data_IF_302612319701
#
_entry.id   IF_302612319701
#
_cell.length_a   1.000
_cell.length_b   1.000
_cell.length_c   1.000
_cell.angle_alpha   90.00
_cell.angle_beta   90.00
_cell.angle_gamma   90.00
#
_symmetry.space_group_name_H-M   'P 1'
#
loop_
_entity.id
_entity.type
_entity.pdbx_description
1 polymer ?
#
# COMPACT_ATOMS: atom_id res chain seq x y z
N UNK A 1 -42.60 -62.34 -3.09
CA UNK A 1 -41.43 -62.14 -3.98
C UNK A 1 -41.93 -60.74 -3.89
N UNK A 2 -41.05 -59.68 -3.36
CA UNK A 2 -41.13 -58.30 -3.66
C UNK A 2 -40.88 -57.96 -5.10
N UNK A 3 -41.29 -56.50 -5.13
CA UNK A 3 -41.28 -56.29 -6.85
C UNK A 3 -40.08 -55.06 -7.03
N UNK A 4 -40.42 -54.71 -8.39
CA UNK A 4 -38.46 -53.99 -9.17
C UNK A 4 -37.65 -52.98 -8.42
N UNK A 5 -36.59 -53.03 -8.51
CA UNK A 5 -35.78 -51.88 -7.84
C UNK A 5 -35.90 -50.95 -9.04
N UNK A 6 -35.88 -49.55 -8.27
CA UNK A 6 -35.77 -48.41 -9.29
C UNK A 6 -34.46 -47.66 -9.69
N UNK A 7 -34.81 -46.62 -10.49
CA UNK A 7 -33.48 -46.45 -12.02
C UNK A 7 -32.58 -45.83 -10.81
N UNK A 8 -31.01 -45.73 -10.99
CA UNK A 8 -30.28 -44.64 -10.93
C UNK A 8 -30.17 -43.38 -10.69
N UNK A 9 -29.85 -42.31 -9.97
CA UNK A 9 -29.92 -41.14 -10.16
C UNK A 9 -28.61 -40.65 -11.06
N UNK A 10 -28.43 -40.05 -12.01
CA UNK A 10 -27.85 -39.70 -12.74
C UNK A 10 -27.24 -38.19 -12.00
N UNK A 11 -25.34 -38.20 -11.30
CA UNK A 11 -24.86 -37.04 -10.70
C UNK A 11 -24.64 -36.35 -11.61
N UNK A 12 -25.00 -35.15 -11.35
CA UNK A 12 -25.37 -33.62 -11.67
C UNK A 12 -23.74 -33.35 -11.65
N UNK A 13 -23.47 -32.88 -12.90
CA UNK A 13 -22.15 -31.95 -12.63
C UNK A 13 -21.82 -30.37 -11.77
N UNK A 14 -21.38 -30.98 -10.43
CA UNK A 14 -21.08 -29.94 -9.44
C UNK A 14 -19.91 -29.24 -10.36
N UNK A 15 -20.24 -28.21 -10.88
CA UNK A 15 -19.74 -26.97 -11.22
C UNK A 15 -19.89 -25.38 -10.54
N UNK A 16 -19.01 -25.49 -9.10
CA UNK A 16 -19.25 -24.46 -8.38
C UNK A 16 -18.01 -24.25 -7.75
N UNK A 17 -17.04 -24.10 -8.48
CA UNK A 17 -15.19 -24.28 -8.14
C UNK A 17 -14.77 -23.28 -8.70
N UNK A 18 -14.73 -22.64 -9.77
CA UNK A 18 -14.09 -21.94 -10.72
C UNK A 18 -14.55 -20.46 -10.69
N UNK A 19 -15.46 -19.89 -9.99
CA UNK A 19 -15.81 -18.69 -9.68
C UNK A 19 -15.63 -17.61 -8.89
N UNK A 20 -15.19 -18.67 -7.32
CA UNK A 20 -14.99 -18.30 -6.24
C UNK A 20 -13.05 -17.84 -6.30
N UNK A 21 -12.66 -18.80 -7.62
CA UNK A 21 -11.12 -18.76 -8.43
C UNK A 21 -10.84 -17.28 -8.76
N UNK A 22 -12.12 -17.04 -9.80
CA UNK A 22 -11.60 -15.99 -10.42
C UNK A 22 -11.97 -14.28 -9.63
N UNK A 23 -12.84 -14.59 -8.43
CA UNK A 23 -13.40 -13.59 -7.94
C UNK A 23 -12.32 -13.19 -6.71
N UNK A 24 -11.18 -14.12 -6.51
CA UNK A 24 -10.32 -14.18 -5.48
C UNK A 24 -8.97 -13.21 -6.27
N UNK A 25 -9.04 -13.12 -7.45
CA UNK A 25 -7.81 -12.56 -8.47
C UNK A 25 -8.57 -11.34 -8.92
N UNK A 26 -9.22 -10.81 -9.04
CA UNK A 26 -10.49 -9.84 -9.77
C UNK A 26 -10.32 -8.74 -8.42
N UNK A 27 -10.10 -8.86 -7.30
CA UNK A 27 -9.84 -7.58 -5.70
C UNK A 27 -9.08 -6.90 -6.51
N UNK A 28 -9.02 -5.55 -6.33
CA UNK A 28 -7.89 -4.45 -6.08
C UNK A 28 -7.77 -4.47 -4.56
N UNK A 29 -6.31 -4.03 -4.17
CA UNK A 29 -5.54 -4.18 -2.53
C UNK A 29 -6.42 -3.47 -1.81
N UNK A 30 -7.68 -2.82 -2.23
CA UNK A 30 -8.55 -2.15 -1.30
C UNK A 30 -9.32 -2.80 -0.59
N UNK A 31 -10.39 -3.73 -1.41
CA UNK A 31 -10.92 -5.38 -1.22
C UNK A 31 -10.63 -6.09 -0.40
N UNK A 32 -8.84 -6.40 -0.51
CA UNK A 32 -8.48 -7.38 0.07
C UNK A 32 -7.76 -6.95 1.43
N UNK A 33 -8.28 -5.40 1.84
CA UNK A 33 -7.89 -4.90 2.66
C UNK A 33 -9.02 -4.81 4.00
N UNK A 34 -10.23 -4.41 2.97
CA UNK A 34 -11.72 -4.17 3.82
C UNK A 34 -12.22 -5.62 3.71
N UNK A 35 -11.99 -6.55 3.40
CA UNK A 35 -12.23 -8.10 3.71
C UNK A 35 -11.00 -8.33 5.31
N UNK A 36 -9.98 -8.00 4.86
CA UNK A 36 -9.17 -8.36 6.38
C UNK A 36 -9.33 -7.84 7.60
N UNK A 37 -10.01 -6.47 7.49
CA UNK A 37 -10.46 -5.96 8.25
C UNK A 37 -11.37 -6.54 8.83
N UNK A 38 -12.44 -7.16 8.14
CA UNK A 38 -13.81 -7.63 8.72
C UNK A 38 -13.48 -8.88 8.89
N UNK A 39 -12.71 -9.81 8.61
CA UNK A 39 -12.23 -10.80 9.53
C UNK A 39 -11.41 -10.52 10.55
N UNK A 40 -11.89 -10.42 11.70
CA UNK A 40 -11.01 -10.47 12.89
C UNK A 40 -9.80 -11.40 13.16
N UNK A 41 -9.13 -11.41 12.19
CA UNK A 41 -8.07 -12.20 12.08
C UNK A 41 -6.95 -12.31 13.27
N UNK A 42 -6.63 -12.22 14.25
CA UNK A 42 -5.86 -12.56 15.40
C UNK A 42 -4.33 -12.55 15.01
N UNK A 43 -3.49 -12.18 13.76
CA UNK A 43 -2.33 -12.00 13.00
C UNK A 43 -2.07 -11.54 12.78
N UNK A 44 -0.73 -11.06 12.70
CA UNK A 44 0.24 -9.46 12.14
C UNK A 44 -0.80 -9.20 10.63
N UNK A 45 -1.21 -8.12 10.50
CA UNK A 45 -1.90 -7.46 9.54
C UNK A 45 -1.41 -6.32 8.74
N UNK A 46 -1.58 -5.92 7.36
CA UNK A 46 -0.82 -4.98 6.87
C UNK A 46 -1.09 -3.92 8.11
N UNK A 47 -2.03 -3.33 8.79
CA UNK A 47 -2.15 -2.24 9.33
C UNK A 47 -1.22 -2.88 10.82
N UNK A 48 -1.03 -3.78 11.24
CA UNK A 48 -0.34 -3.85 12.31
C UNK A 48 1.11 -3.98 11.64
N UNK A 49 1.50 -4.35 10.63
CA UNK A 49 2.64 -3.96 10.13
C UNK A 49 2.92 -2.86 10.01
N UNK A 50 2.82 -1.45 10.47
CA UNK A 50 3.52 -0.02 10.39
C UNK A 50 4.47 -0.46 11.56
N UNK A 51 5.67 0.23 11.24
CA UNK A 51 6.61 0.27 11.98
C UNK A 51 6.22 1.60 13.28
N UNK A 52 6.62 1.75 14.47
CA UNK A 52 6.94 2.45 15.29
C UNK A 52 7.39 3.86 14.93
N UNK A 53 6.92 5.21 15.32
CA UNK A 53 7.69 6.22 15.21
C UNK A 53 8.74 6.37 15.75
N UNK A 54 10.17 6.90 15.08
CA UNK A 54 10.96 7.10 15.25
C UNK A 54 11.66 7.69 16.63
N UNK A 55 12.19 6.99 17.25
CA UNK A 55 12.60 7.56 18.89
C UNK A 55 14.07 8.44 18.38
N UNK A 56 14.61 8.35 17.30
CA UNK A 56 16.02 9.38 17.47
C UNK A 56 14.98 10.93 16.58
N UNK A 57 16.16 11.90 17.08
CA UNK A 57 16.16 13.05 16.65
C UNK A 57 16.05 13.26 14.98
N UNK A 58 15.39 13.70 13.96
CA UNK A 58 15.15 14.05 13.10
C UNK A 58 16.53 14.69 12.49
N UNK A 59 16.80 14.10 10.89
CA UNK A 59 18.39 14.72 11.00
C UNK A 59 18.19 15.43 9.60
N UNK A 60 18.80 16.73 9.60
CA UNK A 60 18.24 17.76 8.31
C UNK A 60 19.31 17.58 7.03
N UNK A 61 19.14 17.26 5.62
CA UNK A 61 19.88 16.69 4.84
C UNK A 61 19.45 18.16 3.72
N UNK A 62 20.16 18.57 2.60
CA UNK A 62 20.63 18.86 1.40
C UNK A 62 19.34 18.30 0.52
N UNK A 63 18.03 18.72 -0.39
CA UNK A 63 17.68 17.54 -0.63
C UNK A 63 18.05 17.94 -2.18
N UNK A 64 18.89 18.47 -2.40
CA UNK A 64 20.10 18.48 -3.97
C UNK A 64 21.36 17.69 -4.13
N UNK A 65 22.01 17.49 -3.02
CA UNK A 65 22.96 16.58 -2.83
C UNK A 65 23.47 15.89 -1.53
N UNK A 66 22.34 15.88 -0.76
CA UNK A 66 22.35 14.58 0.59
C UNK A 66 23.44 15.27 1.51
N UNK A 67 24.05 16.37 1.40
CA UNK A 67 25.34 16.87 2.34
C UNK A 67 24.05 17.38 3.71
N UNK A 68 24.53 17.68 5.28
CA UNK A 68 24.47 17.92 6.15
C UNK A 68 23.57 19.55 5.58
N UNK A 69 22.28 19.98 5.56
CA UNK A 69 21.69 21.26 5.69
C UNK A 69 21.74 22.31 6.69
N UNK A 70 22.17 23.19 6.46
CA UNK A 70 21.84 24.18 7.72
C UNK A 70 20.87 25.87 7.07
N UNK A 71 20.77 25.27 5.76
CA UNK A 71 19.69 26.57 5.26
C UNK A 71 18.11 25.56 5.06
N UNK A 72 17.57 26.77 4.89
CA UNK A 72 16.30 26.87 4.67
C UNK A 72 15.73 27.00 3.69
N UNK A 73 15.09 26.89 2.41
CA UNK A 73 13.84 27.58 1.78
C UNK A 73 13.15 28.23 2.10
N UNK A 74 12.87 29.72 2.11
CA UNK A 74 11.55 30.68 2.55
C UNK A 74 10.19 29.92 1.84
N UNK A 75 10.18 29.31 0.03
CA UNK A 75 8.71 29.34 -0.57
C UNK A 75 8.49 27.94 0.07
N UNK A 76 9.39 26.98 -0.01
CA UNK A 76 8.82 25.77 0.38
C UNK A 76 9.17 25.17 1.51
N UNK A 77 10.23 25.72 2.59
CA UNK A 77 10.62 24.77 3.52
C UNK A 77 11.61 23.93 2.88
N UNK A 78 11.92 23.44 2.03
CA UNK A 78 12.90 22.45 1.25
C UNK A 78 14.45 23.06 1.96
N UNK A 79 15.36 21.48 2.82
CA UNK A 79 16.45 22.20 3.08
C UNK A 79 17.77 22.29 1.88
N UNK A 80 18.86 23.04 2.26
CA UNK A 80 20.11 22.89 1.17
C UNK A 80 21.71 23.70 1.70
N UNK A 81 22.13 23.19 1.25
CA UNK A 81 23.55 23.14 2.33
C UNK A 81 24.69 24.50 1.78
N UNK A 82 24.18 24.96 0.56
CA UNK A 82 24.87 25.89 -0.12
C UNK A 82 24.10 27.00 -1.18
N UNK A 83 24.74 28.22 -1.27
CA UNK A 83 24.03 28.96 -2.43
C UNK A 83 23.73 27.94 -3.81
N UNK A 84 24.54 27.63 -4.34
CA UNK A 84 24.66 26.55 -5.50
C UNK A 84 23.52 25.48 -5.39
N UNK A 85 23.47 24.82 -4.35
CA UNK A 85 22.53 23.88 -3.69
C UNK A 85 20.76 24.83 -4.22
N UNK A 86 21.08 25.92 -3.46
CA UNK A 86 20.04 27.11 -3.70
C UNK A 86 18.93 27.45 -4.90
N UNK A 87 20.58 27.76 -6.00
CA UNK A 87 20.11 27.91 -7.05
C UNK A 87 19.17 27.12 -8.02
N UNK A 88 20.31 25.89 -7.73
CA UNK A 88 19.47 24.39 -8.99
C UNK A 88 18.28 23.97 -8.12
N UNK A 89 17.88 24.16 -6.72
CA UNK A 89 16.79 24.11 -5.78
C UNK A 89 15.75 24.89 -6.63
N UNK A 90 15.72 26.28 -6.15
CA UNK A 90 15.23 27.33 -6.96
C UNK A 90 14.43 27.22 -8.46
N UNK A 91 15.24 26.71 -9.21
CA UNK A 91 14.76 26.05 -10.66
C UNK A 91 13.89 24.68 -10.71
N UNK A 92 14.97 23.61 -9.79
CA UNK A 92 13.86 22.18 -10.54
C UNK A 92 12.93 21.52 -9.31
N UNK A 93 13.21 22.13 -8.07
CA UNK A 93 12.97 21.65 -6.77
C UNK A 93 11.76 22.05 -6.04
N UNK A 94 11.80 23.58 -6.28
CA UNK A 94 11.57 24.29 -5.21
C UNK A 94 9.69 24.19 -5.05
N UNK A 95 9.14 23.91 -4.72
CA UNK A 95 7.29 23.85 -4.64
C UNK A 95 6.34 25.32 -4.48
N UNK A 96 7.39 25.92 -5.00
CA UNK A 96 6.54 27.68 -4.76
C UNK A 96 5.22 27.65 -5.35
N UNK A 97 5.27 26.89 -6.63
CA UNK A 97 3.70 27.24 -7.26
C UNK A 97 2.91 25.38 -7.02
N UNK A 98 3.58 24.84 -6.36
CA UNK A 98 2.33 23.40 -5.91
C UNK A 98 1.67 23.72 -4.81
N UNK A 99 0.18 24.66 -5.60
CA UNK A 99 -0.75 24.55 -4.12
C UNK A 99 -1.60 23.04 -4.39
#
# INVERSE_FOLDING_TARGET
>A
MPPPLPPAPGKKKKKTRGDHFKLRFRKNFHALLEEQNLSAGEGPSYVTACAAPSSLPQRHFCTVCGLPSHYTCVSCGARYCCVRCLATHQETRCLKWTV
#
